data_IF_158774122693
#
_entry.id   IF_158774122693
#
_cell.length_a   1.000
_cell.length_b   1.000
_cell.length_c   1.000
_cell.angle_alpha   90.00
_cell.angle_beta   90.00
_cell.angle_gamma   90.00
#
_symmetry.space_group_name_H-M   'P 1'
#
loop_
_entity.id
_entity.type
_entity.pdbx_description
1 polymer ?
#
# COMPACT_ATOMS: atom_id res chain seq x y z
N UNK A 1 3.46 16.97 2.60
CA UNK A 1 2.40 16.49 3.44
C UNK A 1 0.96 16.57 3.27
N UNK A 2 0.18 17.52 3.91
CA UNK A 2 -1.02 18.11 3.97
C UNK A 2 -1.98 17.56 2.88
N UNK A 3 -1.38 18.04 1.75
CA UNK A 3 -1.79 18.52 0.50
C UNK A 3 -2.20 16.13 -0.12
N UNK A 4 -1.32 15.45 0.49
CA UNK A 4 -2.09 13.88 0.26
C UNK A 4 -3.14 13.32 1.06
N UNK A 5 -3.37 14.67 1.89
CA UNK A 5 -4.20 13.64 2.36
C UNK A 5 -5.88 14.53 2.02
N UNK A 6 -5.95 15.53 0.78
CA UNK A 6 -6.93 16.06 0.61
C UNK A 6 -7.58 15.40 -0.38
N UNK A 7 -8.76 15.47 -0.23
CA UNK A 7 -9.60 14.87 -1.58
C UNK A 7 -9.40 14.58 -3.05
N UNK A 8 -9.18 14.29 -3.70
CA UNK A 8 -9.41 14.54 -4.69
C UNK A 8 -7.63 14.93 -5.53
N UNK A 9 -6.80 15.12 -4.21
CA UNK A 9 -5.44 15.57 -4.98
C UNK A 9 -4.78 14.45 -5.27
N UNK A 10 -4.25 13.98 -6.53
CA UNK A 10 -3.50 13.19 -6.66
C UNK A 10 -2.07 13.98 -7.92
N UNK A 11 -1.23 13.11 -7.86
CA UNK A 11 0.07 13.85 -8.94
C UNK A 11 0.35 13.43 -10.13
N UNK A 12 -0.64 12.04 -10.32
CA UNK A 12 -0.84 10.84 -11.37
C UNK A 12 -1.71 11.15 -12.66
N UNK A 13 -2.86 12.26 -12.37
CA UNK A 13 -3.82 12.36 -13.29
C UNK A 13 -3.76 13.94 -13.65
N UNK A 14 -3.45 14.69 -14.86
CA UNK A 14 -3.41 16.04 -14.89
C UNK A 14 -4.18 16.39 -16.42
N UNK A 15 -4.46 15.43 -17.06
CA UNK A 15 -5.14 15.65 -18.24
C UNK A 15 -6.17 14.53 -18.35
N UNK A 16 -7.01 14.67 -19.53
CA UNK A 16 -7.96 13.62 -19.85
C UNK A 16 -6.94 11.87 -20.34
N UNK A 17 -5.92 12.42 -21.22
CA UNK A 17 -4.86 11.45 -21.46
C UNK A 17 -4.24 10.78 -20.34
N UNK A 18 -4.23 11.46 -19.77
CA UNK A 18 -3.61 10.27 -18.10
C UNK A 18 -4.54 9.17 -17.81
N UNK A 19 -5.74 9.73 -18.39
CA UNK A 19 -6.84 8.30 -17.68
C UNK A 19 -7.09 7.14 -19.01
N UNK A 20 -6.65 7.61 -20.21
CA UNK A 20 -6.30 6.46 -20.70
C UNK A 20 -4.83 5.58 -20.90
N UNK A 21 -4.16 6.33 -20.02
CA UNK A 21 -2.42 5.74 -20.08
C UNK A 21 -2.09 5.42 -18.52
N UNK A 22 -3.43 4.92 -17.57
CA UNK A 22 -2.77 4.56 -16.32
C UNK A 22 -2.10 3.36 -15.71
N UNK A 23 -0.58 3.93 -15.75
CA UNK A 23 0.63 3.11 -15.03
C UNK A 23 0.65 2.94 -13.45
N UNK A 24 -0.42 3.85 -13.07
CA UNK A 24 -0.34 3.28 -11.57
C UNK A 24 -1.20 2.69 -10.64
N UNK A 25 -0.74 2.34 -9.72
CA UNK A 25 -1.75 1.43 -8.70
C UNK A 25 -3.22 2.05 -7.94
N UNK A 26 -2.82 3.28 -7.83
CA UNK A 26 -3.66 4.49 -7.69
C UNK A 26 -3.82 6.06 -8.22
N UNK A 27 -4.64 6.50 -8.87
CA UNK A 27 -4.90 7.64 -9.44
C UNK A 27 -5.67 8.62 -8.96
N UNK A 28 -7.40 7.84 -8.07
CA UNK A 28 -7.84 9.30 -7.71
C UNK A 28 -8.12 10.09 -6.98
N UNK A 29 -6.94 10.10 -5.75
CA UNK A 29 -6.61 10.66 -4.71
C UNK A 29 -7.09 10.82 -3.55
N UNK A 30 -7.82 9.60 -2.62
CA UNK A 30 -8.68 9.10 -2.25
C UNK A 30 -8.75 8.25 -0.94
N UNK A 31 -7.36 7.80 -1.20
CA UNK A 31 -7.25 6.41 -0.43
C UNK A 31 -6.76 6.98 0.98
N UNK A 32 -5.52 7.72 0.76
CA UNK A 32 -5.32 8.58 2.53
C UNK A 32 -6.60 9.69 2.73
N UNK A 33 -7.14 10.26 2.43
CA UNK A 33 -7.85 11.13 2.72
C UNK A 33 -9.27 10.13 3.19
N UNK A 34 -9.99 9.30 2.51
CA UNK A 34 -10.51 8.25 3.45
C UNK A 34 -10.04 7.25 4.69
N UNK A 35 -9.21 6.89 4.52
CA UNK A 35 -8.28 6.14 5.69
C UNK A 35 -8.31 6.91 7.35
N UNK A 36 -7.46 8.44 7.28
CA UNK A 36 -7.47 9.26 8.18
C UNK A 36 -8.78 9.61 8.46
N UNK A 37 -9.40 10.16 7.46
CA UNK A 37 -11.18 10.49 8.34
C UNK A 37 -12.12 9.36 9.50
N UNK A 38 -11.17 8.02 8.98
CA UNK A 38 -11.97 7.13 10.29
C UNK A 38 -10.81 6.43 11.10
N UNK A 39 -9.54 7.13 11.08
CA UNK A 39 -8.68 6.24 12.13
C UNK A 39 -7.41 7.37 12.44
N UNK A 40 -6.49 6.88 13.47
CA UNK A 40 -5.41 8.14 13.64
C UNK A 40 -4.33 7.71 12.79
N UNK A 41 -3.41 8.82 11.91
CA UNK A 41 -2.33 8.46 10.94
C UNK A 41 -1.44 9.44 11.72
N UNK A 42 -0.41 8.74 11.97
CA UNK A 42 1.15 9.66 11.68
C UNK A 42 1.77 8.69 10.32
N UNK A 43 2.26 10.14 10.02
CA UNK A 43 3.37 9.53 8.76
C UNK A 43 4.66 10.17 9.00
N UNK A 44 5.47 9.53 8.49
CA UNK A 44 6.84 10.36 8.41
C UNK A 44 7.56 10.05 7.40
N UNK A 45 8.31 10.97 6.59
CA UNK A 45 8.88 11.11 5.29
C UNK A 45 9.92 11.74 4.87
N UNK A 46 11.23 11.12 4.11
CA UNK A 46 12.63 11.81 3.80
C UNK A 46 12.47 11.74 2.37
N UNK A 47 13.38 12.94 2.27
CA UNK A 47 13.38 12.69 0.31
C UNK A 47 15.08 11.90 0.45
N UNK A 48 15.68 11.27 -0.29
CA UNK A 48 16.78 10.98 -0.44
C UNK A 48 17.95 11.77 -0.10
N UNK A 49 17.96 12.88 -1.24
CA UNK A 49 18.68 14.21 -0.82
C UNK A 49 18.84 15.13 0.55
N UNK A 50 17.81 15.00 1.81
CA UNK A 50 17.50 15.73 2.17
C UNK A 50 18.41 15.15 3.90
N UNK A 51 18.95 15.97 4.71
CA UNK A 51 19.41 15.20 5.90
C UNK A 51 18.50 15.32 7.00
N UNK A 52 17.25 16.13 7.11
CA UNK A 52 16.06 16.15 7.72
C UNK A 52 14.82 15.82 7.00
N UNK A 53 13.76 14.63 7.62
CA UNK A 53 12.37 14.46 7.12
C UNK A 53 11.74 14.84 8.10
N UNK A 54 10.31 14.91 7.91
CA UNK A 54 9.31 15.60 8.57
C UNK A 54 8.28 14.32 8.78
N UNK A 55 7.16 14.86 9.76
CA UNK A 55 6.18 14.38 10.49
C UNK A 55 5.38 14.65 10.51
N UNK A 56 3.70 14.34 10.56
CA UNK A 56 2.69 14.66 10.10
C UNK A 56 2.04 13.61 11.09
N UNK A 57 0.93 13.97 12.19
CA UNK A 57 -0.46 13.78 12.87
C UNK A 57 -1.58 13.81 12.37
N UNK A 58 -2.68 13.13 11.80
CA UNK A 58 -3.56 13.34 11.61
C UNK A 58 -4.96 12.36 12.63
N UNK A 59 -5.98 13.07 12.89
CA UNK A 59 -6.72 12.43 13.68
C UNK A 59 -7.85 12.46 13.11
N UNK A 60 -9.10 11.70 12.80
CA UNK A 60 -10.18 11.80 12.55
C UNK A 60 -10.59 12.70 10.94
N UNK A 61 -9.27 12.49 9.92
CA UNK A 61 -9.12 13.31 8.90
C UNK A 61 -8.61 14.55 9.12
N UNK A 62 -8.57 15.14 10.20
CA UNK A 62 -7.77 16.77 11.00
C UNK A 62 -6.44 17.03 10.71
N UNK A 63 -5.41 17.23 9.72
CA UNK A 63 -4.12 17.39 9.88
C UNK A 63 -4.07 18.50 11.05
N UNK A 64 -2.88 17.79 12.23
CA UNK A 64 -1.57 18.69 12.74
C UNK A 64 -1.24 19.53 11.83
N UNK A 65 0.15 19.96 12.46
CA UNK A 65 0.98 21.09 12.33
C UNK A 65 2.15 19.95 11.80
N UNK A 66 2.97 19.91 10.44
CA UNK A 66 4.14 19.41 10.15
C UNK A 66 5.22 19.43 10.75
N UNK A 67 6.01 18.73 11.49
CA UNK A 67 7.02 18.92 12.19
C UNK A 67 8.61 18.11 11.73
N UNK A 68 9.24 18.66 12.27
CA UNK A 68 10.74 18.35 11.44
C UNK A 68 11.13 16.94 11.97
N UNK A 69 11.63 15.76 11.45
CA UNK A 69 11.76 14.90 12.33
C UNK A 69 12.71 14.14 11.92
N UNK A 70 13.84 13.25 12.78
CA UNK A 70 14.59 12.19 12.48
C UNK A 70 13.79 11.00 12.02
N UNK A 71 14.00 10.52 10.73
CA UNK A 71 13.67 9.74 10.29
C UNK A 71 14.18 8.66 8.59
N UNK A 72 14.36 7.54 8.17
CA UNK A 72 15.01 6.74 7.17
C UNK A 72 14.26 7.41 6.03
N UNK A 73 15.17 7.42 5.37
CA UNK A 73 14.59 7.72 3.69
C UNK A 73 13.30 6.91 3.40
N UNK A 74 12.57 7.69 2.71
CA UNK A 74 11.04 6.88 2.20
C UNK A 74 9.90 7.66 3.22
N UNK A 75 8.90 6.64 2.84
CA UNK A 75 7.68 7.23 3.58
C UNK A 75 7.13 6.00 4.75
N UNK A 76 7.24 6.48 5.50
CA UNK A 76 6.33 5.47 6.65
C UNK A 76 5.14 5.95 7.23
N UNK A 77 4.39 5.31 6.96
CA UNK A 77 2.34 5.88 7.55
C UNK A 77 2.25 4.79 8.49
N UNK A 78 1.77 5.10 9.83
CA UNK A 78 0.96 4.40 10.86
C UNK A 78 -0.55 4.60 11.13
N UNK A 79 -1.26 3.41 10.78
CA UNK A 79 -2.70 3.91 10.55
C UNK A 79 -3.09 2.71 12.06
N UNK A 80 -3.77 3.49 12.64
CA UNK A 80 -4.07 3.48 14.39
C UNK A 80 -5.69 3.16 14.18
N UNK A 81 -6.17 2.77 15.18
CA UNK A 81 -7.67 2.89 16.03
C UNK A 81 -8.47 2.67 14.81
N UNK A 82 -8.73 1.88 13.90
CA UNK A 82 -9.06 2.59 12.00
C UNK A 82 -10.59 2.18 12.74
N UNK A 83 -11.57 2.73 12.36
CA UNK A 83 -12.97 3.27 12.70
C UNK A 83 -13.42 3.54 14.22
N UNK A 84 -12.30 3.81 14.87
CA UNK A 84 -12.53 4.82 16.53
C UNK A 84 -13.91 5.92 15.97
N UNK A 85 -14.35 6.03 15.51
CA UNK A 85 -15.17 7.61 15.32
C UNK A 85 -16.06 6.82 14.51
N UNK A 86 -16.34 5.89 13.89
CA UNK A 86 -17.53 5.24 13.49
C UNK A 86 -17.81 3.79 13.63
N UNK A 87 -18.56 3.88 15.48
CA UNK A 87 -18.70 2.64 15.60
C UNK A 87 -19.70 1.54 14.82
N UNK A 88 -20.26 2.16 13.93
CA UNK A 88 -21.12 1.37 13.23
C UNK A 88 -20.39 0.27 12.30
N UNK A 89 -19.50 1.13 11.61
CA UNK A 89 -18.49 -0.06 10.81
C UNK A 89 -17.82 -0.96 11.66
N UNK A 90 -16.90 -0.03 12.85
CA UNK A 90 -16.23 -1.43 13.52
C UNK A 90 -17.15 -2.83 13.99
N UNK A 91 -18.31 -2.61 14.47
CA UNK A 91 -19.19 -3.75 14.58
C UNK A 91 -19.39 -4.89 13.22
N UNK A 92 -19.30 -3.96 11.82
CA UNK A 92 -18.67 -4.84 10.95
C UNK A 92 -17.60 -5.99 10.64
N UNK A 93 -16.69 -5.48 11.06
CA UNK A 93 -15.58 -6.12 10.90
C UNK A 93 -15.27 -7.26 11.36
N UNK A 94 -14.98 -8.56 10.87
CA UNK A 94 -14.61 -9.69 11.08
C UNK A 94 -13.49 -9.83 12.41
N UNK A 95 -13.20 -11.09 12.59
CA UNK A 95 -12.01 -11.39 13.77
C UNK A 95 -11.13 -10.87 13.21
N UNK A 96 -10.12 -10.60 14.44
CA UNK A 96 -8.41 -10.06 13.55
C UNK A 96 -7.61 -11.47 12.40
N UNK A 97 -7.94 -12.29 12.81
CA UNK A 97 -7.48 -13.32 11.67
C UNK A 97 -7.96 -13.35 10.76
N UNK A 98 -9.72 -13.07 10.16
CA UNK A 98 -10.01 -13.05 8.94
C UNK A 98 -9.49 -11.80 8.38
N UNK A 99 -9.75 -10.63 9.28
CA UNK A 99 -8.89 -9.52 8.66
C UNK A 99 -8.24 -9.47 8.12
N UNK A 100 -6.89 -9.90 8.61
CA UNK A 100 -5.38 -10.30 8.18
C UNK A 100 -5.23 -11.39 7.22
N UNK A 101 -5.64 -12.26 7.03
CA UNK A 101 -6.15 -13.39 6.10
C UNK A 101 -6.57 -12.48 4.48
N UNK A 102 -7.55 -11.59 5.09
CA UNK A 102 -7.93 -10.61 3.50
C UNK A 102 -6.81 -9.64 3.22
N UNK A 103 -5.73 -8.95 4.35
CA UNK A 103 -4.93 -8.14 4.02
C UNK A 103 -3.91 -8.96 3.43
N UNK A 104 -3.19 -10.41 4.16
CA UNK A 104 -2.63 -11.25 3.39
C UNK A 104 -3.03 -11.35 1.87
N UNK A 105 -3.95 -11.72 1.30
CA UNK A 105 -4.59 -11.87 0.40
C UNK A 105 -4.36 -10.72 -0.70
N UNK A 106 -4.78 -9.72 -0.19
CA UNK A 106 -4.37 -8.33 -1.25
C UNK A 106 -2.64 -8.49 -1.51
N UNK A 107 -2.00 -8.34 -0.45
CA UNK A 107 -0.46 -7.75 -0.28
C UNK A 107 0.35 -9.11 -1.45
N UNK A 108 -0.47 -10.31 -1.40
CA UNK A 108 0.01 -11.18 -1.87
C UNK A 108 -0.23 -11.11 -3.54
N UNK A 109 -1.59 -10.59 -3.45
CA UNK A 109 -2.20 -9.86 -5.22
C UNK A 109 -1.20 -9.08 -5.45
N UNK A 110 -0.51 -7.74 -4.89
CA UNK A 110 -0.35 -7.24 -5.48
C UNK A 110 1.45 -7.72 -5.38
N UNK A 111 2.32 -8.12 -5.01
CA UNK A 111 3.54 -8.34 -4.59
C UNK A 111 3.56 -9.57 -6.43
N UNK A 112 2.27 -10.53 -6.76
CA UNK A 112 2.58 -10.75 -7.61
C UNK A 112 2.55 -10.21 -9.57
N UNK A 113 1.57 -9.06 -9.30
CA UNK A 113 1.51 -8.37 -10.13
C UNK A 113 2.42 -7.81 -10.33
N UNK A 114 3.41 -7.16 -9.11
CA UNK A 114 4.37 -6.45 -9.34
C UNK A 114 5.92 -7.14 -8.90
N UNK A 115 6.09 -7.90 -9.97
CA UNK A 115 7.15 -8.39 -9.12
C UNK A 115 8.61 -8.36 -9.17
N UNK A 116 8.76 -6.30 -9.79
CA UNK A 116 9.77 -5.76 -9.65
C UNK A 116 9.74 -4.71 -8.20
N UNK A 117 9.07 -5.13 -7.07
CA UNK A 117 8.49 -4.31 -6.06
C UNK A 117 8.71 -5.73 -4.67
N UNK A 118 10.05 -5.66 -3.66
CA UNK A 118 9.79 -6.28 -2.85
C UNK A 118 9.09 -5.76 -2.00
N UNK A 119 8.28 -6.72 -1.52
CA UNK A 119 7.14 -6.64 -0.46
C UNK A 119 7.99 -7.70 0.20
N UNK A 120 6.99 -7.13 2.32
CA UNK A 120 7.36 -7.48 3.16
C UNK A 120 5.99 -7.51 3.82
N UNK A 121 5.30 -8.30 4.63
CA UNK A 121 4.42 -8.30 5.34
C UNK A 121 4.48 -8.92 6.14
N UNK A 122 4.04 -8.74 7.54
CA UNK A 122 4.33 -9.02 8.98
C UNK A 122 3.04 -9.07 9.87
N UNK A 123 2.62 -9.83 10.33
CA UNK A 123 1.34 -10.42 10.87
C UNK A 123 2.08 -10.86 12.54
N UNK A 124 1.00 -9.85 13.57
CA UNK A 124 1.72 -10.36 14.51
C UNK A 124 2.73 -10.23 15.06
N UNK A 125 3.91 -9.70 14.66
CA UNK A 125 5.49 -9.89 14.58
C UNK A 125 5.91 -10.73 13.58
N UNK A 126 5.26 -11.15 13.08
CA UNK A 126 5.87 -12.96 12.35
C UNK A 126 5.62 -11.94 10.97
N UNK A 127 6.88 -12.72 10.17
CA UNK A 127 6.99 -12.61 8.59
C UNK A 127 6.01 -13.60 7.89
N UNK A 128 4.77 -13.35 7.00
CA UNK A 128 4.02 -13.89 6.41
C UNK A 128 4.24 -13.50 4.97
N UNK A 129 5.07 -12.79 4.42
CA UNK A 129 5.28 -12.84 3.00
C UNK A 129 6.93 -11.61 3.21
N UNK A 130 7.33 -12.48 2.26
CA UNK A 130 9.19 -11.77 1.54
C UNK A 130 9.04 -11.98 0.18
N UNK A 131 8.79 -11.28 -0.84
CA UNK A 131 9.26 -11.18 -1.94
C UNK A 131 10.70 -10.39 -2.57
N UNK A 132 11.39 -10.89 -3.19
CA UNK A 132 12.86 -10.39 -3.47
C UNK A 132 12.49 -9.01 -4.27
N UNK A 133 11.67 -9.20 -5.44
CA UNK A 133 11.87 -7.46 -5.90
C UNK A 133 13.10 -7.56 -7.23
N UNK A 134 13.26 -8.50 -7.45
CA UNK A 134 14.01 -9.40 -8.89
C UNK A 134 13.66 -8.82 -10.42
N UNK A 135 12.00 -8.71 -10.63
CA UNK A 135 11.48 -8.53 -11.61
C UNK A 135 10.96 -9.73 -12.05
N UNK A 136 10.90 -10.78 -11.34
CA UNK A 136 10.85 -12.11 -11.95
C UNK A 136 9.61 -12.78 -11.23
N UNK A 137 8.57 -13.13 -12.54
CA UNK A 137 7.20 -13.05 -11.77
C UNK A 137 7.52 -14.62 -10.52
N UNK A 138 8.42 -15.50 -11.23
CA UNK A 138 8.30 -16.99 -10.89
C UNK A 138 8.89 -17.02 -9.25
N UNK A 139 9.76 -15.88 -9.27
CA UNK A 139 10.26 -15.86 -7.55
C UNK A 139 9.54 -14.82 -6.93
N UNK A 140 8.74 -14.29 -7.39
CA UNK A 140 7.21 -13.84 -6.67
C UNK A 140 6.62 -14.92 -6.23
N UNK A 141 6.34 -15.79 -7.04
CA UNK A 141 5.17 -17.00 -7.12
C UNK A 141 5.97 -17.61 -5.88
N UNK A 142 7.22 -18.55 -6.10
CA UNK A 142 7.51 -18.61 -4.89
C UNK A 142 7.64 -18.55 -3.79
N UNK A 143 7.80 -17.09 -3.30
CA UNK A 143 8.25 -16.84 -1.80
C UNK A 143 6.91 -16.45 -1.94
N UNK A 144 5.27 -16.36 -2.37
CA UNK A 144 3.57 -16.24 -1.94
C UNK A 144 3.21 -17.00 -2.17
N UNK A 145 3.06 -18.20 -2.81
CA UNK A 145 2.69 -19.17 -3.24
C UNK A 145 3.09 -20.93 -2.92
N UNK A 146 4.61 -20.96 -2.68
CA UNK A 146 5.46 -21.35 -2.28
C UNK A 146 6.20 -22.68 -3.12
N UNK A 147 7.40 -23.63 -3.17
CA UNK A 147 7.90 -23.92 -3.65
C UNK A 147 6.90 -25.42 -4.69
N UNK A 148 6.33 -26.16 -3.86
CA UNK A 148 5.25 -27.03 -4.58
C UNK A 148 4.35 -26.43 -5.69
N UNK A 149 3.74 -25.16 -5.37
CA UNK A 149 2.91 -24.51 -6.23
C UNK A 149 3.78 -23.97 -7.51
N UNK A 150 4.71 -23.69 -7.51
CA UNK A 150 5.78 -23.28 -8.62
C UNK A 150 5.89 -23.98 -9.08
N UNK A 151 6.47 -25.53 -8.86
CA UNK A 151 6.52 -25.99 -9.92
C UNK A 151 5.93 -26.58 -10.40
N UNK A 152 4.46 -26.18 -10.14
CA UNK A 152 3.87 -26.86 -11.45
C UNK A 152 3.44 -26.17 -11.56
N UNK A 153 3.56 -24.74 -12.00
CA UNK A 153 3.39 -24.21 -12.79
C UNK A 153 3.99 -24.33 -14.51
N UNK A 154 3.30 -24.35 -15.63
CA UNK A 154 4.01 -24.03 -16.88
C UNK A 154 3.94 -22.75 -17.50
N UNK A 155 5.20 -22.30 -18.34
CA UNK A 155 4.92 -21.02 -18.59
C UNK A 155 4.17 -20.90 -19.90
N UNK A 156 3.24 -20.16 -19.86
CA UNK A 156 2.44 -19.91 -21.20
C UNK A 156 2.58 -18.48 -21.47
N UNK A 157 3.40 -18.24 -22.80
CA UNK A 157 3.06 -17.45 -23.65
C UNK A 157 1.96 -16.85 -24.68
N UNK A 158 1.22 -16.10 -24.28
CA UNK A 158 0.25 -15.93 -25.03
C UNK A 158 0.29 -14.35 -25.79
N UNK A 159 0.15 -14.15 -26.96
CA UNK A 159 0.35 -12.73 -27.47
C UNK A 159 -1.38 -12.69 -27.94
N UNK A 160 -2.20 -11.72 -27.40
CA UNK A 160 -3.44 -11.22 -27.29
C UNK A 160 -3.46 -9.88 -28.71
N UNK A 161 -3.27 -10.80 -29.95
CA UNK A 161 -3.25 -10.24 -31.35
C UNK A 161 -4.57 -9.52 -30.75
N UNK A 162 -4.90 -7.78 -30.45
CA UNK A 162 -5.81 -7.21 -30.43
C UNK A 162 -6.00 -6.74 -32.38
N UNK A 163 -7.45 -6.97 -32.95
CA UNK A 163 -7.62 -6.51 -34.57
C UNK A 163 -8.22 -5.79 -34.17
#
# INVERSE_FOLDING_TARGET
MKTAFLRHATSKIRSQRDLEAIGTLGFRGEALAAISAVSRVDIFSRQRETDSGASLHLEGGVPGDVKAAGCPEGTTICVRELFYNTPARMKFMKKDSAEGAAATSVVTQLALSHPDVSFKLLRDGQEVLHTPGDGQLLSAVYAALGRDFARSLLPVDLSLIHI
#
